data_IF_463440613706
#
_entry.id   IF_463440613706
#
_cell.length_a   1.000
_cell.length_b   1.000
_cell.length_c   1.000
_cell.angle_alpha   90.00
_cell.angle_beta   90.00
_cell.angle_gamma   90.00
#
_symmetry.space_group_name_H-M   'P 1'
#
loop_
_entity.id
_entity.type
_entity.pdbx_description
1 polymer ?
#
# COMPACT_ATOMS: atom_id res chain seq x y z
N UNK A 1 -16.61 2.69 -3.21
CA UNK A 1 -16.77 1.93 -3.69
C UNK A 1 -15.65 0.83 -4.02
N UNK A 2 -15.30 -0.31 -3.31
CA UNK A 2 -14.29 -1.32 -2.59
C UNK A 2 -13.92 -1.56 -4.02
N UNK A 3 -12.62 -1.73 -4.41
CA UNK A 3 -12.05 -2.39 -5.58
C UNK A 3 -12.05 -3.84 -5.78
N UNK A 4 -12.15 -4.54 -6.59
CA UNK A 4 -12.51 -6.20 -6.89
C UNK A 4 -11.20 -6.52 -5.93
N UNK A 5 -10.06 -6.15 -7.08
CA UNK A 5 -8.60 -6.25 -6.39
C UNK A 5 -7.66 -6.37 -4.49
N UNK A 6 -8.77 -5.47 -3.82
CA UNK A 6 -8.83 -4.94 -2.40
C UNK A 6 -9.49 -5.99 -1.66
N UNK A 7 -10.92 -6.14 -2.26
CA UNK A 7 -11.62 -7.62 -1.86
C UNK A 7 -10.90 -9.31 -2.13
N UNK A 8 -9.69 -9.20 -3.33
CA UNK A 8 -9.12 -10.20 -3.54
C UNK A 8 -7.35 -10.36 -2.41
N UNK A 9 -7.34 -9.26 -1.65
CA UNK A 9 -6.13 -9.44 -0.95
C UNK A 9 -6.60 -10.56 0.51
N UNK A 10 -6.19 -11.38 0.91
CA UNK A 10 -6.22 -12.15 1.78
C UNK A 10 -6.41 -11.76 3.01
N UNK A 11 -7.21 -12.03 4.38
CA UNK A 11 -7.05 -11.45 5.35
C UNK A 11 -6.27 -11.62 6.52
N UNK A 12 -4.67 -11.44 5.96
CA UNK A 12 -3.59 -11.04 6.51
C UNK A 12 -2.38 -10.54 6.17
N UNK A 13 -1.82 -9.95 6.84
CA UNK A 13 -0.49 -9.52 6.55
C UNK A 13 0.19 -10.56 5.37
N UNK A 14 0.59 -9.63 4.31
CA UNK A 14 0.97 -10.20 3.19
C UNK A 14 2.69 -10.02 3.10
N UNK A 15 3.30 -10.93 2.54
CA UNK A 15 4.94 -10.91 2.45
C UNK A 15 5.30 -10.06 1.96
N UNK A 16 6.51 -9.78 2.16
CA UNK A 16 6.87 -8.44 1.19
C UNK A 16 6.92 -8.63 -0.86
N UNK A 17 7.07 -9.70 -0.58
CA UNK A 17 7.07 -10.71 -2.21
C UNK A 17 5.98 -10.81 -2.54
N UNK A 18 4.93 -10.77 -2.19
CA UNK A 18 3.60 -10.55 -2.63
C UNK A 18 3.15 -9.14 -3.20
N UNK A 19 4.14 -8.25 -2.51
CA UNK A 19 3.69 -7.03 -3.43
C UNK A 19 4.35 -6.87 -4.63
N UNK A 20 5.53 -7.65 -5.03
CA UNK A 20 5.67 -7.83 -6.22
C UNK A 20 4.82 -8.88 -7.17
N UNK A 21 4.02 -9.70 -6.68
CA UNK A 21 3.29 -10.18 -7.58
C UNK A 21 1.71 -9.71 -8.03
N UNK A 22 1.20 -8.58 -6.77
CA UNK A 22 0.56 -7.51 -7.40
C UNK A 22 0.86 -6.65 -8.59
N UNK A 23 2.21 -6.12 -8.43
CA UNK A 23 2.86 -5.60 -9.96
C UNK A 23 2.38 -6.54 -11.21
N UNK A 24 2.11 -7.71 -11.11
CA UNK A 24 2.34 -8.80 -12.20
C UNK A 24 0.59 -8.27 -12.81
N UNK A 25 -0.37 -7.53 -12.07
CA UNK A 25 -1.40 -7.31 -12.56
C UNK A 25 -1.75 -6.36 -13.43
N UNK A 26 -2.34 -6.74 -14.37
CA UNK A 26 -2.37 -5.23 -15.75
C UNK A 26 -2.46 -4.01 -14.91
N UNK A 27 -3.36 -4.14 -14.00
CA UNK A 27 -3.97 -3.11 -13.55
C UNK A 27 -3.14 -2.08 -12.70
N UNK A 28 -2.35 -3.09 -11.91
CA UNK A 28 -1.26 -2.45 -11.26
C UNK A 28 -0.01 -1.89 -11.41
N UNK A 29 0.34 -0.51 -11.60
CA UNK A 29 1.58 0.09 -12.15
C UNK A 29 2.52 -0.10 -10.96
N UNK A 30 2.43 -0.02 -9.65
CA UNK A 30 3.12 -0.26 -8.38
C UNK A 30 2.22 -0.48 -7.81
N UNK A 31 3.35 -1.65 -6.59
CA UNK A 31 2.53 -1.62 -5.21
C UNK A 31 4.25 -1.49 -4.63
N UNK A 32 3.34 -1.34 -3.03
CA UNK A 32 4.73 -0.89 -1.89
C UNK A 32 4.15 -1.31 -1.26
N UNK A 33 4.76 -2.42 0.08
CA UNK A 33 4.74 -2.18 1.56
C UNK A 33 5.50 -1.45 2.09
N UNK A 34 4.44 -0.60 2.44
CA UNK A 34 4.75 0.20 3.25
C UNK A 34 5.34 0.22 4.84
N UNK A 35 4.18 0.00 5.58
CA UNK A 35 4.86 -0.88 6.78
C UNK A 35 4.68 -2.32 7.29
N UNK A 36 5.19 -2.88 8.54
CA UNK A 36 4.85 -4.50 8.59
C UNK A 36 6.06 -4.28 10.01
N UNK A 37 5.68 -5.93 9.74
CA UNK A 37 6.42 -6.58 11.17
C UNK A 37 7.43 -7.78 10.42
N UNK A 38 8.21 -8.36 11.21
CA UNK A 38 9.22 -9.42 10.63
C UNK A 38 8.31 -10.63 11.26
N UNK A 39 8.50 -11.76 10.76
CA UNK A 39 8.01 -12.94 10.78
C UNK A 39 9.50 -13.55 10.95
N UNK A 40 9.62 -14.36 11.95
CA UNK A 40 11.02 -15.93 11.99
C UNK A 40 10.09 -17.06 11.55
N UNK A 41 10.84 -17.54 10.37
CA UNK A 41 10.50 -18.99 9.82
C UNK A 41 12.00 -19.79 9.44
N UNK A 42 11.80 -20.71 9.68
CA UNK A 42 12.70 -21.91 9.33
C UNK A 42 14.46 -21.09 9.50
N UNK A 43 14.59 -20.19 10.19
CA UNK A 43 15.59 -19.43 10.27
C UNK A 43 15.47 -18.19 9.85
N UNK A 44 14.84 -17.80 8.93
CA UNK A 44 14.59 -16.57 7.90
C UNK A 44 13.78 -15.56 8.61
N UNK A 45 14.26 -14.26 8.44
CA UNK A 45 13.53 -13.01 9.06
C UNK A 45 12.06 -13.09 7.45
N UNK A 46 11.40 -12.85 7.53
CA UNK A 46 10.12 -12.38 6.38
C UNK A 46 9.41 -11.38 6.69
N UNK A 47 9.52 -10.19 6.25
CA UNK A 47 8.74 -8.99 6.34
C UNK A 47 7.84 -9.32 5.14
N UNK A 48 6.25 -9.09 6.55
CA UNK A 48 4.98 -8.70 6.35
C UNK A 48 4.54 -7.47 6.40
N UNK A 49 4.08 -7.38 5.64
CA UNK A 49 3.13 -6.09 5.12
C UNK A 49 1.55 -6.25 5.71
N UNK A 50 1.39 -5.10 6.59
CA UNK A 50 -0.15 -4.90 7.09
C UNK A 50 -0.52 -3.38 6.61
N UNK A 51 0.58 -2.84 6.15
CA UNK A 51 0.10 -1.53 4.93
C UNK A 51 0.55 -1.66 3.28
N UNK A 52 -0.17 -1.23 2.85
CA UNK A 52 -0.17 -1.35 1.10
C UNK A 52 -0.10 0.56 0.47
N UNK A 53 0.31 0.58 -0.30
CA UNK A 53 0.13 1.62 -1.06
C UNK A 53 0.07 1.00 -2.57
N UNK A 54 -0.72 0.85 -3.39
CA UNK A 54 -1.13 0.39 -5.01
C UNK A 54 -1.24 1.70 -5.97
N UNK A 55 -0.71 1.48 -6.94
CA UNK A 55 -0.91 2.59 -7.85
C UNK A 55 -1.18 1.86 -8.91
N UNK A 56 -3.05 2.35 -9.55
CA UNK A 56 -3.55 1.45 -9.95
C UNK A 56 -3.12 2.19 -11.45
N UNK A 57 -2.71 1.74 -12.39
CA UNK A 57 -2.17 2.29 -13.61
C UNK A 57 -3.20 3.34 -14.48
N UNK A 58 -2.81 4.44 -14.73
CA UNK A 58 -2.95 5.62 -15.51
C UNK A 58 -4.61 6.01 -14.63
N UNK A 59 -4.71 5.69 -13.41
CA UNK A 59 -6.20 5.98 -12.59
C UNK A 59 -5.88 6.92 -10.99
N UNK A 60 -5.41 6.02 -10.58
CA UNK A 60 -5.47 6.27 -9.14
C UNK A 60 -4.60 6.12 -8.04
N UNK A 61 -4.13 6.34 -6.88
CA UNK A 61 -3.27 5.52 -6.08
C UNK A 61 -4.15 5.36 -4.46
N UNK A 62 -4.39 4.21 -3.98
CA UNK A 62 -4.95 3.69 -3.11
C UNK A 62 -3.67 3.25 -2.22
N UNK A 63 -4.12 4.03 -0.60
CA UNK A 63 -3.74 3.54 0.71
C UNK A 63 -4.54 2.18 1.10
N UNK A 64 -3.78 1.81 1.71
CA UNK A 64 -4.88 0.22 2.54
C UNK A 64 -3.77 -0.24 3.50
N UNK A 65 -4.70 -0.67 4.30
CA UNK A 65 -4.31 -0.86 5.77
C UNK A 65 -5.15 -2.22 6.49
N UNK A 66 -4.47 -3.08 6.45
CA UNK A 66 -5.33 -4.39 7.30
C UNK A 66 -5.69 -3.73 8.70
N UNK A 67 -6.89 -3.93 9.16
CA UNK A 67 -7.53 -3.91 10.62
C UNK A 67 -8.36 -5.16 10.23
N UNK A 68 -8.58 -6.22 11.73
CA UNK A 68 -8.83 -7.21 12.26
C UNK A 68 -9.06 -8.24 10.66
N UNK A 69 -8.11 -8.50 10.40
CA UNK A 69 -8.41 -9.73 9.07
C UNK A 69 -8.67 -9.23 8.02
N UNK A 70 -8.95 -7.70 7.64
CA UNK A 70 -9.80 -6.94 6.58
C UNK A 70 -8.78 -6.07 6.03
N UNK A 71 -8.45 -6.00 4.42
CA UNK A 71 -7.93 -4.57 4.11
C UNK A 71 -9.38 -3.74 3.84
N UNK A 72 -8.96 -2.72 4.30
CA UNK A 72 -9.55 -1.14 4.26
C UNK A 72 -8.63 -0.07 3.72
N UNK A 73 -10.03 0.66 2.38
CA UNK A 73 -9.02 1.47 1.50
C UNK A 73 -9.05 2.93 2.85
N UNK A 74 -8.11 3.74 3.27
CA UNK A 74 -7.38 4.38 4.06
C UNK A 74 -7.72 5.55 3.39
N UNK A 75 -7.24 5.64 2.08
CA UNK A 75 -7.24 6.97 1.47
C UNK A 75 -7.11 5.95 -0.34
N UNK A 76 -8.07 7.51 -1.23
CA UNK A 76 -8.09 7.08 -2.59
C UNK A 76 -7.70 8.55 -3.32
N UNK A 77 -6.82 8.77 -3.74
CA UNK A 77 -6.38 9.79 -4.98
C UNK A 77 -7.90 10.02 -5.62
N UNK A 78 -8.29 9.64 -5.78
CA UNK A 78 -9.97 9.95 -6.57
C UNK A 78 -10.71 10.81 -5.95
N UNK A 79 -10.90 10.66 -4.50
CA UNK A 79 -11.25 12.22 -3.71
C UNK A 79 -10.80 13.03 -3.66
N UNK A 80 -9.59 13.17 -3.69
CA UNK A 80 -8.55 14.29 -3.89
C UNK A 80 -7.62 14.78 -4.95
N UNK A 81 -8.87 15.13 -6.05
CA UNK A 81 -8.79 15.84 -7.23
C UNK A 81 -7.03 16.74 -7.79
N UNK A 82 -7.10 17.63 -6.68
CA UNK A 82 -6.31 18.61 -6.48
C UNK A 82 -4.47 18.01 -6.51
N UNK A 83 -4.79 16.84 -5.82
CA UNK A 83 -3.18 15.48 -6.34
C UNK A 83 -2.98 15.17 -7.36
N UNK A 84 -3.60 15.11 -8.57
CA UNK A 84 -3.04 15.04 -9.75
C UNK A 84 -2.73 16.34 -10.21
N UNK A 85 -2.70 17.25 -9.64
CA UNK A 85 -2.02 18.42 -10.58
C UNK A 85 -0.64 19.01 -9.81
N UNK A 86 -0.48 18.38 -8.43
CA UNK A 86 0.56 18.16 -7.66
C UNK A 86 1.56 17.62 -8.05
N UNK A 87 1.12 16.27 -8.46
CA UNK A 87 1.80 15.01 -9.41
C UNK A 87 2.26 14.11 -8.26
N UNK A 88 2.70 12.94 -8.70
CA UNK A 88 3.23 11.48 -8.28
C UNK A 88 3.51 11.55 -6.70
N UNK A 89 4.42 12.55 -6.57
CA UNK A 89 5.22 12.73 -4.81
C UNK A 89 4.07 13.11 -4.00
N UNK A 90 3.25 14.53 -4.73
CA UNK A 90 2.40 14.60 -3.52
C UNK A 90 1.29 13.46 -3.06
N UNK A 91 0.82 12.82 -4.23
CA UNK A 91 -0.36 11.86 -4.30
C UNK A 91 0.10 10.71 -3.12
N UNK A 92 1.45 10.28 -3.53
CA UNK A 92 2.29 9.50 -2.56
C UNK A 92 2.46 9.76 -0.64
N UNK A 93 2.96 11.37 -0.82
CA UNK A 93 2.58 11.52 0.43
C UNK A 93 1.90 11.93 1.20
N UNK A 94 0.31 11.97 0.79
CA UNK A 94 -0.80 12.15 1.07
C UNK A 94 -1.54 10.82 1.53
N UNK A 95 -1.38 9.74 0.73
CA UNK A 95 -1.49 8.57 0.92
C UNK A 95 -0.65 8.15 2.11
N UNK A 96 0.64 7.79 2.09
CA UNK A 96 1.68 7.62 3.11
C UNK A 96 1.00 8.34 4.39
N UNK A 97 0.76 9.88 4.80
CA UNK A 97 0.28 10.68 5.79
C UNK A 97 -1.22 9.45 6.10
N UNK A 98 -1.94 9.81 5.48
CA UNK A 98 -3.40 9.07 5.79
C UNK A 98 -3.44 7.30 6.51
N UNK A 99 -1.95 6.48 5.75
CA UNK A 99 -1.91 4.55 6.52
C UNK A 99 -1.12 5.65 8.06
N UNK A 100 0.24 7.14 8.10
CA UNK A 100 0.71 7.51 9.34
C UNK A 100 -0.73 7.02 10.25
N UNK A 101 -1.81 8.45 10.09
CA UNK A 101 -2.95 8.68 11.24
C UNK A 101 -3.22 7.10 11.68
N UNK A 102 -3.25 6.39 10.72
CA UNK A 102 -4.10 5.04 11.10
C UNK A 102 -3.76 4.16 11.25
N UNK A 103 -2.14 3.64 11.28
CA UNK A 103 -1.92 3.26 12.66
C UNK A 103 -2.13 2.94 14.18
N UNK A 104 -2.27 1.96 14.42
CA UNK A 104 -2.33 1.82 16.21
C UNK A 104 -1.07 2.15 16.52
N UNK A 105 -0.95 2.54 17.19
CA UNK A 105 -0.27 3.53 18.40
C UNK A 105 0.95 1.89 18.83
N UNK A 106 -0.19 1.02 18.93
CA UNK A 106 0.94 0.01 20.05
C UNK A 106 1.16 -0.96 18.20
N UNK A 107 1.10 -0.86 16.99
CA UNK A 107 1.38 -1.76 16.60
C UNK A 107 2.76 -1.77 16.45
N UNK A 108 3.34 -2.94 16.33
CA UNK A 108 4.89 -3.57 16.04
C UNK A 108 5.40 -3.03 14.41
N UNK A 109 6.37 -2.13 14.48
CA UNK A 109 6.28 -1.89 13.04
C UNK A 109 8.10 -2.49 13.42
N UNK A 110 8.61 -3.23 12.59
CA UNK A 110 9.73 -3.53 12.32
C UNK A 110 10.77 -3.59 10.97
N UNK A 111 9.38 -2.55 10.24
CA UNK A 111 10.05 -2.08 9.15
C UNK A 111 9.13 -0.68 8.40
N UNK A 112 9.85 0.22 7.67
CA UNK A 112 8.89 0.96 6.83
C UNK A 112 9.92 1.38 5.61
N UNK A 113 8.87 1.06 4.79
CA UNK A 113 9.72 1.35 3.21
C UNK A 113 8.60 2.86 2.58
N UNK A 114 9.76 3.69 1.62
CA UNK A 114 9.38 4.80 0.33
C UNK A 114 9.70 4.37 -0.10
N UNK A 115 8.64 4.30 -1.63
CA UNK A 115 9.20 3.93 -2.78
C UNK A 115 9.85 4.46 -3.67
N UNK A 116 10.47 4.16 -5.25
CA UNK A 116 11.12 4.97 -6.14
C UNK A 116 9.58 6.00 -6.33
N UNK A 117 9.75 7.12 -7.12
CA UNK A 117 8.31 8.17 -7.01
C UNK A 117 8.00 7.34 -8.84
N UNK A 118 6.56 7.51 -8.80
CA UNK A 118 6.10 7.17 -10.00
C UNK A 118 6.29 8.19 -11.59
N UNK A 119 7.41 7.75 -12.29
CA UNK A 119 7.37 8.74 -13.69
C UNK A 119 5.66 8.68 -14.13
N UNK A 120 5.07 8.94 -13.75
CA UNK A 120 3.81 9.61 -14.39
C UNK A 120 4.22 10.18 -16.18
N UNK A 121 4.29 9.16 -17.19
CA UNK A 121 4.58 9.79 -18.34
C UNK A 121 3.57 10.64 -18.13
N UNK A 122 3.72 11.79 -18.16
CA UNK A 122 2.26 12.90 -18.70
C UNK A 122 2.15 12.78 -20.42
#
# INVERSE_FOLDING_TARGET
>A
MSEPFVESLPGRAVPKSFVAELETKEAIQQAVAVRGYNIERDGETVQHAYQLVVNVRGKYILGLHLTNGTWRVVFDTRDHPKLAQEGPRAAYEAVHDALYERAPSDAKIDFESTPRFWNASQ
#
